data_IF_145667715507
#
_entry.id   IF_145667715507
#
_cell.length_a   1.000
_cell.length_b   1.000
_cell.length_c   1.000
_cell.angle_alpha   90.00
_cell.angle_beta   90.00
_cell.angle_gamma   90.00
#
_symmetry.space_group_name_H-M   'P 1'
#
loop_
_entity.id
_entity.type
_entity.pdbx_description
1 polymer ?
#
# COMPACT_ATOMS: atom_id res chain seq x y z
N UNK A 1 -12.38 6.06 28.80
CA UNK A 1 -10.69 5.15 28.26
C UNK A 1 -10.13 6.21 27.94
N UNK A 2 -8.54 6.41 28.68
CA UNK A 2 -7.57 7.06 28.21
C UNK A 2 -7.16 7.27 27.06
N UNK A 3 -6.67 7.96 26.12
CA UNK A 3 -5.72 7.55 25.05
C UNK A 3 -4.31 7.99 25.71
N UNK A 4 -3.31 6.75 25.49
CA UNK A 4 -2.12 6.82 25.63
C UNK A 4 -1.67 8.11 25.07
N UNK A 5 -0.66 9.28 25.67
CA UNK A 5 -0.06 9.88 24.91
C UNK A 5 0.57 9.61 24.31
N UNK A 6 1.03 9.30 23.72
CA UNK A 6 2.03 8.32 22.69
C UNK A 6 3.15 9.94 22.23
N UNK A 7 4.22 9.56 22.97
CA UNK A 7 5.79 9.78 22.55
C UNK A 7 5.92 10.58 21.20
N UNK A 8 7.18 12.11 22.02
CA UNK A 8 7.36 13.20 20.90
C UNK A 8 7.54 12.46 19.53
N UNK A 9 7.00 13.15 18.66
CA UNK A 9 7.04 13.11 17.39
C UNK A 9 8.79 13.04 16.91
N UNK A 10 9.77 12.02 16.17
CA UNK A 10 10.90 12.41 16.11
C UNK A 10 11.48 13.11 15.21
N UNK A 11 12.03 14.05 15.54
CA UNK A 11 13.00 15.73 15.26
C UNK A 11 13.12 15.29 13.24
N UNK A 12 13.54 13.95 12.87
CA UNK A 12 13.60 13.93 11.86
C UNK A 12 12.17 14.08 10.98
N UNK A 13 10.93 14.10 10.92
CA UNK A 13 9.69 14.12 10.53
C UNK A 13 9.62 15.82 10.68
N UNK A 14 10.01 16.78 11.55
CA UNK A 14 9.71 18.09 11.15
C UNK A 14 9.61 18.61 9.65
N UNK A 15 10.57 17.94 8.97
CA UNK A 15 10.95 18.71 7.61
C UNK A 15 10.11 17.74 6.95
N UNK A 16 9.05 16.91 7.00
CA UNK A 16 8.57 16.18 5.70
C UNK A 16 7.24 16.93 5.52
N UNK A 17 7.43 17.03 4.28
CA UNK A 17 6.07 18.33 3.61
C UNK A 17 5.02 17.28 3.14
N UNK A 18 5.55 16.43 2.39
CA UNK A 18 4.03 15.37 1.77
C UNK A 18 4.15 13.81 2.29
N UNK A 19 3.52 13.37 2.79
CA UNK A 19 2.94 11.90 2.95
C UNK A 19 2.47 11.24 2.38
N UNK A 20 2.61 10.09 1.53
CA UNK A 20 1.86 9.19 0.83
C UNK A 20 2.56 7.50 1.44
N UNK A 21 0.87 7.23 1.93
CA UNK A 21 0.54 6.07 2.64
C UNK A 21 0.11 5.05 1.47
N UNK A 22 1.02 3.96 1.28
CA UNK A 22 0.73 2.85 -0.02
C UNK A 22 -0.12 1.62 0.93
N UNK A 23 -1.79 1.18 0.25
CA UNK A 23 -2.22 0.35 1.16
C UNK A 23 -3.06 1.03 2.20
N UNK A 24 -3.19 2.11 2.33
CA UNK A 24 -3.80 3.00 3.29
C UNK A 24 -5.25 2.18 3.51
N UNK A 25 -5.86 0.83 3.32
CA UNK A 25 -6.90 0.81 3.64
C UNK A 25 -8.46 1.44 3.77
N UNK A 26 -9.27 1.76 5.05
CA UNK A 26 -9.81 2.10 5.76
C UNK A 26 -9.52 3.40 5.76
N UNK A 27 -7.92 3.66 6.28
CA UNK A 27 -7.73 5.27 6.42
C UNK A 27 -7.59 5.80 7.84
N UNK A 28 -7.90 4.79 8.73
CA UNK A 28 -7.83 4.66 9.76
C UNK A 28 -6.07 5.26 10.61
N UNK A 29 -5.20 4.07 9.97
CA UNK A 29 -4.22 4.35 10.50
C UNK A 29 -3.19 6.18 9.72
N UNK A 30 -3.23 6.19 8.61
CA UNK A 30 -3.53 8.21 7.67
C UNK A 30 -3.88 8.92 8.77
N UNK A 31 -5.14 8.79 9.41
CA UNK A 31 -6.04 9.20 9.86
C UNK A 31 -5.44 9.89 11.46
N UNK A 32 -4.75 8.92 12.19
CA UNK A 32 -3.60 9.41 13.12
C UNK A 32 -2.44 9.94 12.95
N UNK A 33 -2.09 9.19 11.91
CA UNK A 33 -0.70 10.11 11.58
C UNK A 33 -0.71 11.60 10.97
N UNK A 34 -1.58 11.81 10.75
CA UNK A 34 -1.89 13.18 10.21
C UNK A 34 -2.33 14.24 11.84
N UNK A 35 -2.48 13.88 12.54
CA UNK A 35 -2.84 14.56 13.55
C UNK A 35 -1.30 14.17 14.48
N UNK A 36 -0.83 13.40 14.56
CA UNK A 36 0.59 13.46 15.45
C UNK A 36 1.60 13.93 14.93
N UNK A 37 1.66 13.85 13.63
CA UNK A 37 3.12 14.57 12.81
C UNK A 37 2.82 16.13 12.34
N UNK A 38 3.68 16.70 12.12
CA UNK A 38 3.62 18.09 11.14
C UNK A 38 4.08 18.24 9.88
N UNK A 39 3.34 16.91 8.94
CA UNK A 39 3.29 16.87 7.54
C UNK A 39 2.63 18.15 6.96
N UNK A 40 2.61 19.00 6.13
CA UNK A 40 2.08 19.43 5.13
C UNK A 40 0.80 19.14 5.02
N UNK A 41 0.90 17.63 4.01
CA UNK A 41 0.25 16.75 3.61
C UNK A 41 0.64 15.23 3.94
N UNK A 42 -0.93 15.16 3.73
CA UNK A 42 -0.55 13.44 4.05
C UNK A 42 -1.91 12.84 3.12
N UNK A 43 -1.50 11.93 2.05
CA UNK A 43 -2.39 10.88 0.95
C UNK A 43 -2.36 9.44 1.41
N UNK A 44 -3.63 9.12 1.81
CA UNK A 44 -3.83 7.57 1.75
C UNK A 44 -3.84 6.97 0.14
N UNK A 45 -3.00 6.14 -0.30
CA UNK A 45 -3.36 5.64 -1.84
C UNK A 45 -3.81 4.15 -1.55
N UNK A 46 -4.65 3.56 -2.22
CA UNK A 46 -5.40 2.10 -2.05
C UNK A 46 -6.11 1.78 -3.41
N UNK A 47 -5.85 0.96 -3.54
CA UNK A 47 -6.04 0.20 -4.97
C UNK A 47 -7.43 0.41 -5.41
N UNK A 48 -8.56 -0.02 -4.02
CA UNK A 48 -9.79 0.24 -3.98
C UNK A 48 -10.46 1.40 -4.11
N UNK A 49 -11.32 1.69 -5.31
CA UNK A 49 -12.23 2.90 -5.09
C UNK A 49 -13.33 3.05 -4.18
N UNK A 50 -13.93 2.10 -3.55
CA UNK A 50 -15.06 1.97 -2.55
C UNK A 50 -13.93 2.08 -1.37
N UNK A 51 -13.05 1.86 -1.11
CA UNK A 51 -12.25 2.01 -0.02
C UNK A 51 -12.23 3.33 0.07
N UNK A 52 -11.69 4.17 -1.51
CA UNK A 52 -10.91 5.54 -1.34
C UNK A 52 -12.21 6.44 -0.95
N UNK A 53 -13.51 5.83 -1.99
CA UNK A 53 -14.46 6.18 -1.60
C UNK A 53 -15.45 6.47 -0.20
N UNK A 54 -15.22 5.53 0.72
CA UNK A 54 -15.36 5.62 2.14
C UNK A 54 -14.23 6.26 3.15
N UNK A 55 -13.01 6.44 2.46
CA UNK A 55 -11.93 7.06 3.16
C UNK A 55 -12.23 8.88 2.95
N UNK A 56 -12.64 8.99 1.62
CA UNK A 56 -12.86 10.90 1.46
C UNK A 56 -14.27 11.07 2.55
N UNK A 57 -15.13 10.19 2.28
CA UNK A 57 -16.52 10.59 3.29
C UNK A 57 -15.91 11.15 4.74
N UNK A 58 -15.71 9.27 5.37
CA UNK A 58 -15.35 9.25 6.32
C UNK A 58 -14.37 10.83 7.44
N UNK A 59 -13.51 10.91 6.21
CA UNK A 59 -12.25 12.06 6.59
C UNK A 59 -12.00 13.12 6.21
N UNK A 60 -13.26 13.73 5.46
CA UNK A 60 -13.51 14.92 4.75
C UNK A 60 -13.38 16.12 5.40
N UNK A 61 -13.56 15.98 6.79
CA UNK A 61 -13.51 17.54 7.49
C UNK A 61 -11.90 17.32 8.45
N UNK A 62 -10.91 16.90 7.67
CA UNK A 62 -9.15 16.73 8.15
C UNK A 62 -8.41 17.16 6.33
N UNK A 63 -8.05 18.97 6.76
CA UNK A 63 -7.91 19.79 5.48
C UNK A 63 -6.40 18.81 5.44
N UNK A 64 -5.44 18.84 5.93
CA UNK A 64 -4.51 18.05 5.36
C UNK A 64 -4.56 16.56 5.20
N UNK A 65 -5.56 15.85 4.92
CA UNK A 65 -5.41 14.33 4.63
C UNK A 65 -6.25 14.48 3.83
N UNK A 66 -5.93 13.77 2.42
CA UNK A 66 -6.52 12.91 1.08
C UNK A 66 -6.14 12.03 1.01
N UNK A 67 -7.17 11.51 0.06
CA UNK A 67 -7.41 10.02 -0.36
C UNK A 67 -7.47 9.64 -1.92
N UNK A 68 -6.70 9.29 -2.23
CA UNK A 68 -6.62 8.62 -3.66
C UNK A 68 -5.96 7.43 -4.29
N UNK A 69 -6.96 6.77 -5.69
CA UNK A 69 -6.98 5.52 -6.11
C UNK A 69 -5.75 5.38 -6.69
N UNK A 70 -4.84 4.67 -6.53
CA UNK A 70 -3.39 4.03 -7.35
C UNK A 70 -2.92 2.85 -7.06
N UNK A 71 -2.02 2.81 -8.12
CA UNK A 71 -1.75 1.19 -8.14
C UNK A 71 -0.71 1.21 -9.02
N UNK A 72 0.36 0.26 -9.54
CA UNK A 72 1.43 0.04 -10.36
C UNK A 72 1.08 0.35 -11.78
N UNK A 73 -0.16 0.01 -12.39
CA UNK A 73 -0.86 0.18 -13.83
C UNK A 73 -1.34 1.52 -14.00
N UNK A 74 -1.89 2.67 -13.17
CA UNK A 74 -2.31 3.72 -13.39
C UNK A 74 -2.11 4.74 -12.71
N UNK A 75 -0.60 4.79 -12.26
CA UNK A 75 -0.05 5.74 -11.92
C UNK A 75 0.20 6.33 -10.49
N UNK A 76 0.82 6.62 -9.64
CA UNK A 76 0.93 7.15 -8.25
C UNK A 76 0.78 8.92 -8.54
N UNK A 77 0.29 9.68 -7.19
CA UNK A 77 0.48 11.07 -7.36
C UNK A 77 1.49 11.25 -6.97
N UNK A 78 2.71 10.84 -6.82
CA UNK A 78 3.99 11.20 -6.87
C UNK A 78 5.46 11.08 -7.49
N UNK A 79 4.48 10.54 -8.68
CA UNK A 79 5.00 10.45 -10.23
C UNK A 79 5.70 11.47 -10.47
N UNK A 80 6.21 12.59 -10.44
CA UNK A 80 6.17 14.20 -10.45
C UNK A 80 8.11 14.14 -10.71
N UNK A 81 7.95 15.48 -10.86
CA UNK A 81 9.36 16.27 -11.65
C UNK A 81 10.53 15.82 -9.85
N UNK A 82 10.27 15.17 -9.55
CA UNK A 82 10.66 14.80 -7.39
C UNK A 82 11.16 13.44 -7.64
N UNK A 83 10.38 12.57 -8.26
CA UNK A 83 10.40 11.01 -7.99
C UNK A 83 9.76 10.68 -9.64
N UNK A 84 10.95 10.03 -10.24
CA UNK A 84 10.69 8.98 -11.84
C UNK A 84 10.82 7.33 -11.68
N UNK A 85 9.88 7.16 -12.36
CA UNK A 85 10.06 5.70 -12.24
C UNK A 85 11.36 5.45 -13.15
N UNK A 86 12.50 4.64 -12.07
CA UNK A 86 13.34 3.84 -12.57
C UNK A 86 13.37 2.66 -13.92
N UNK A 87 12.91 2.00 -13.31
CA UNK A 87 12.08 0.53 -13.37
C UNK A 87 10.46 0.33 -13.38
N UNK A 88 10.04 -0.68 -14.15
CA UNK A 88 8.85 -1.06 -13.99
C UNK A 88 8.62 -2.63 -14.70
N UNK A 89 8.78 -3.57 -13.61
CA UNK A 89 8.64 -4.85 -14.13
C UNK A 89 7.62 -5.86 -13.70
N UNK A 90 6.85 -6.40 -14.77
CA UNK A 90 5.63 -7.24 -14.12
C UNK A 90 6.02 -8.77 -13.84
N UNK A 91 5.99 -9.23 -12.39
CA UNK A 91 6.67 -10.04 -11.51
C UNK A 91 5.49 -11.41 -10.92
N UNK A 92 4.62 -11.20 -11.93
CA UNK A 92 3.34 -12.08 -11.62
C UNK A 92 3.53 -13.60 -11.70
N UNK A 93 4.54 -13.74 -12.93
CA UNK A 93 4.93 -15.29 -12.88
C UNK A 93 6.10 -15.34 -11.57
N UNK A 94 6.50 -14.82 -11.17
CA UNK A 94 7.52 -14.92 -10.51
C UNK A 94 6.87 -15.19 -8.61
N UNK A 95 5.60 -14.69 -8.65
CA UNK A 95 4.74 -14.82 -7.80
C UNK A 95 4.08 -16.01 -7.92
N UNK A 96 3.45 -16.46 -8.63
CA UNK A 96 2.94 -17.42 -9.37
C UNK A 96 3.53 -19.04 -8.60
N UNK A 97 5.12 -18.76 -8.97
CA UNK A 97 6.03 -19.92 -9.09
C UNK A 97 6.57 -19.44 -7.52
N UNK A 98 6.48 -18.45 -6.95
CA UNK A 98 6.49 -18.82 -5.10
C UNK A 98 5.61 -18.73 -4.23
N UNK A 99 4.00 -18.54 -4.99
CA UNK A 99 3.04 -19.60 -4.80
C UNK A 99 3.34 -20.88 -4.53
N UNK A 100 3.25 -21.50 -5.58
CA UNK A 100 3.37 -22.82 -5.74
C UNK A 100 4.70 -23.69 -4.72
N UNK A 101 5.40 -23.22 -5.08
CA UNK A 101 6.76 -23.50 -3.83
C UNK A 101 6.47 -23.58 -2.23
N UNK A 102 5.43 -22.75 -2.31
CA UNK A 102 5.03 -22.24 -0.66
C UNK A 102 3.85 -23.00 -0.66
N UNK A 103 3.08 -23.40 -1.82
CA UNK A 103 1.60 -24.01 -1.59
C UNK A 103 1.11 -25.14 -0.52
N UNK A 104 2.29 -26.31 -0.15
CA UNK A 104 2.28 -27.31 0.70
C UNK A 104 2.42 -26.42 2.35
N UNK A 105 3.10 -26.48 2.38
CA UNK A 105 3.50 -25.44 3.48
C UNK A 105 2.16 -24.44 3.91
N UNK A 106 1.67 -23.39 3.51
CA UNK A 106 0.93 -22.69 3.85
C UNK A 106 -0.69 -23.68 3.85
N UNK A 107 -0.72 -24.50 2.86
CA UNK A 107 -1.91 -25.38 3.52
C UNK A 107 -1.58 -26.14 4.39
N UNK A 108 -0.66 -26.85 4.69
CA UNK A 108 -0.63 -27.83 5.61
C UNK A 108 -0.66 -26.86 6.78
N UNK A 109 0.13 -25.50 7.03
CA UNK A 109 -0.48 -24.66 8.58
C UNK A 109 -1.74 -24.51 8.38
N UNK A 110 -2.32 -24.30 7.28
CA UNK A 110 -4.34 -23.45 7.10
C UNK A 110 -4.39 -24.69 8.25
N UNK A 111 -4.36 -26.23 7.68
CA UNK A 111 -5.46 -27.10 7.57
C UNK A 111 -5.44 -27.50 9.38
N UNK A 112 -4.16 -27.47 9.18
CA UNK A 112 -3.59 -27.79 11.28
C UNK A 112 -3.74 -26.58 12.41
N UNK A 113 -4.48 -25.51 12.18
CA UNK A 113 -4.41 -24.65 12.53
C UNK A 113 -5.34 -23.50 12.53
N UNK A 114 -6.05 -23.37 11.53
CA UNK A 114 -7.43 -22.72 11.34
C UNK A 114 -8.82 -23.83 11.90
N UNK A 115 -9.78 -22.98 12.19
CA UNK A 115 -10.71 -23.51 11.90
C UNK A 115 -11.69 -24.11 10.37
N UNK A 116 -12.11 -25.16 10.28
CA UNK A 116 -12.76 -25.91 9.23
C UNK A 116 -13.37 -24.25 8.53
N UNK A 117 -14.39 -23.91 9.35
CA UNK A 117 -15.21 -22.50 8.34
C UNK A 117 -14.20 -21.42 8.09
N UNK A 118 -12.78 -20.91 8.43
CA UNK A 118 -12.26 -19.77 8.58
C UNK A 118 -11.36 -20.03 7.43
N UNK A 119 -11.38 -21.77 7.51
CA UNK A 119 -9.78 -22.03 6.39
C UNK A 119 -9.98 -21.55 4.65
N UNK A 120 -11.21 -21.62 4.24
CA UNK A 120 -11.03 -20.74 2.95
C UNK A 120 -10.99 -19.55 2.83
N UNK A 121 -11.24 -18.58 4.06
CA UNK A 121 -10.79 -16.75 3.80
C UNK A 121 -8.93 -16.91 4.01
N UNK A 122 -8.90 -18.03 5.13
CA UNK A 122 -7.00 -17.61 5.08
C UNK A 122 -6.75 -18.67 3.38
N UNK A 123 -7.27 -19.45 2.74
CA UNK A 123 -6.79 -19.87 1.51
C UNK A 123 -6.56 -18.41 0.67
N UNK A 124 -7.58 -18.32 0.36
CA UNK A 124 -7.84 -17.36 -0.21
C UNK A 124 -6.90 -15.73 0.25
N UNK A 125 -6.59 -15.16 1.34
CA UNK A 125 -5.74 -14.19 1.69
C UNK A 125 -4.02 -14.91 1.89
N UNK A 126 -4.15 -16.17 1.80
CA UNK A 126 -2.66 -16.77 1.20
C UNK A 126 -2.52 -16.70 -0.30
N UNK A 127 -3.31 -16.27 -1.13
CA UNK A 127 -3.04 -16.69 -2.33
C UNK A 127 -3.03 -18.17 -2.86
N UNK A 128 -3.55 -19.30 -2.35
CA UNK A 128 -2.93 -20.23 -2.56
C UNK A 128 -4.07 -20.89 -3.98
N UNK A 129 -3.16 -21.96 -4.80
CA UNK A 129 -3.99 -22.42 -5.78
C UNK A 129 -5.64 -23.10 -5.53
N UNK A 130 -6.63 -22.91 -6.79
CA UNK A 130 -7.71 -22.79 -6.38
C UNK A 130 -8.31 -22.18 -5.15
N UNK A 131 -8.00 -20.46 -5.62
CA UNK A 131 -8.49 -19.30 -5.26
C UNK A 131 -8.66 -18.68 -6.26
N UNK A 132 -9.66 -17.41 -6.30
CA UNK A 132 -10.04 -16.71 -7.03
C UNK A 132 -8.72 -15.43 -7.26
N UNK A 133 -8.09 -15.12 -6.27
CA UNK A 133 -6.67 -14.52 -6.31
C UNK A 133 -5.41 -15.36 -7.14
N UNK A 134 -5.64 -16.60 -6.89
CA UNK A 134 -4.52 -16.80 -7.76
C UNK A 134 -4.99 -17.05 -9.18
N UNK A 135 -6.05 -17.51 -9.08
CA UNK A 135 -6.67 -17.83 -10.49
C UNK A 135 -6.35 -16.61 -12.04
N UNK A 136 -6.77 -15.31 -11.14
CA UNK A 136 -6.93 -14.28 -11.65
C UNK A 136 -5.39 -13.69 -12.35
N UNK A 137 -4.42 -14.01 -10.98
CA UNK A 137 -2.77 -13.84 -11.66
C UNK A 137 -2.55 -14.78 -12.84
N UNK A 138 -2.85 -15.61 -12.48
CA UNK A 138 -2.97 -17.41 -13.40
C UNK A 138 -3.04 -16.79 -14.86
N UNK A 139 -4.20 -16.53 -14.63
CA UNK A 139 -5.04 -15.67 -16.38
C UNK A 139 -4.94 -14.57 -16.93
N UNK A 140 -3.81 -13.58 -16.15
CA UNK A 140 -3.85 -12.19 -16.43
C UNK A 140 -4.70 -11.41 -16.11
N UNK A 141 -5.68 -11.59 -15.34
CA UNK A 141 -6.38 -10.75 -15.02
C UNK A 141 -6.05 -9.96 -13.87
N UNK A 142 -5.23 -10.39 -12.64
CA UNK A 142 -4.73 -9.42 -11.68
C UNK A 142 -3.18 -9.37 -11.94
N UNK A 143 -2.48 -8.18 -11.78
CA UNK A 143 -1.21 -8.61 -12.36
C UNK A 143 -0.26 -8.02 -10.86
N UNK A 144 1.05 -8.88 -10.25
CA UNK A 144 2.07 -8.18 -9.64
C UNK A 144 2.95 -7.19 -10.70
N UNK A 145 3.37 -5.75 -9.92
CA UNK A 145 4.69 -5.01 -10.65
C UNK A 145 5.59 -4.90 -9.77
N UNK A 146 6.63 -4.83 -10.14
CA UNK A 146 7.96 -4.67 -9.22
C UNK A 146 7.99 -2.98 -9.63
N UNK A 147 7.85 -1.60 -8.88
CA UNK A 147 8.12 -0.55 -9.62
C UNK A 147 9.66 -0.14 -8.88
N UNK A 148 10.42 0.57 -9.23
CA UNK A 148 11.20 1.74 -8.62
C UNK A 148 11.19 2.83 -9.38
N UNK A 149 11.21 3.64 -8.00
CA UNK A 149 11.05 5.14 -7.85
C UNK A 149 13.02 5.69 -7.45
N UNK A 150 13.53 6.49 -8.62
CA UNK A 150 14.51 7.39 -8.27
C UNK A 150 14.35 8.77 -7.89
N UNK A 151 14.89 9.58 -6.83
CA UNK A 151 14.47 10.87 -7.10
C UNK A 151 15.68 11.69 -8.28
N UNK A 152 14.79 12.56 -8.99
CA UNK A 152 15.15 13.40 -9.67
C UNK A 152 16.69 14.12 -9.20
N UNK A 153 17.58 14.35 -10.00
CA UNK A 153 18.76 15.12 -9.30
C UNK A 153 18.79 16.41 -9.68
N UNK A 154 18.49 17.15 -8.49
CA UNK A 154 18.40 18.93 -8.70
C UNK A 154 19.72 18.98 -9.30
N UNK A 155 19.77 19.61 -10.25
CA UNK A 155 20.47 20.62 -11.17
C UNK A 155 21.06 21.93 -10.29
N UNK A 156 21.56 21.86 -9.72
CA UNK A 156 22.22 23.16 -8.58
C UNK A 156 22.71 24.32 -9.81
N UNK A 157 21.87 25.05 -10.34
CA UNK A 157 23.07 25.58 -11.41
C UNK A 157 23.37 26.44 -10.20
N UNK A 158 24.89 26.80 -10.27
CA UNK A 158 25.50 28.16 -10.03
C UNK A 158 25.04 29.01 -9.58
N UNK A 159 24.74 29.74 -8.64
CA UNK A 159 24.78 30.87 -8.33
C UNK A 159 25.86 31.90 -9.36
N UNK A 160 25.52 32.57 -10.13
CA UNK A 160 26.71 33.73 -11.11
C UNK A 160 26.61 34.41 -9.90
#
# INVERSE_FOLDING_TARGET
MRVLQTDRVPEAWVHIKNVFEINCARGAGAAWCVHTHASHSYTGIDSSQDIINLCQRLYSKIPRLSFVVANATNHFPFENDELIIEEKVNITRNILHALDIQNKYRTDFIQRYIQPEEQEYFRLFAGLPGTQIYDDMSQGCSEYWRVVFRKKKTTNMPII
#
